data_IF_942325233272
#
_entry.id   IF_942325233272
#
_cell.length_a   1.000
_cell.length_b   1.000
_cell.length_c   1.000
_cell.angle_alpha   90.00
_cell.angle_beta   90.00
_cell.angle_gamma   90.00
#
_symmetry.space_group_name_H-M   'P 1'
#
loop_
_entity.id
_entity.type
_entity.pdbx_description
1 polymer ?
#
# COMPACT_ATOMS: atom_id res chain seq x y z
N UNK A 1 6.71 -17.13 18.81
CA UNK A 1 5.61 -17.15 18.14
C UNK A 1 5.00 -15.56 17.65
N UNK A 2 4.82 -15.26 16.58
CA UNK A 2 4.55 -14.23 15.60
C UNK A 2 2.87 -14.06 16.41
N UNK A 3 2.65 -13.38 17.07
CA UNK A 3 0.82 -13.22 17.69
C UNK A 3 0.17 -12.62 16.83
N UNK A 4 -0.78 -13.01 15.63
CA UNK A 4 -1.42 -12.57 14.51
C UNK A 4 -2.35 -12.38 15.37
N UNK A 5 -3.29 -11.15 15.01
CA UNK A 5 -4.99 -11.43 15.78
C UNK A 5 -5.42 -12.60 15.24
N UNK A 6 -6.36 -12.96 15.65
CA UNK A 6 -7.24 -13.87 15.09
C UNK A 6 -7.79 -13.56 13.38
N UNK A 7 -7.62 -14.29 12.61
CA UNK A 7 -8.10 -14.43 11.01
C UNK A 7 -9.31 -13.92 10.66
N UNK A 8 -10.24 -14.10 11.38
CA UNK A 8 -11.49 -13.00 11.29
C UNK A 8 -11.81 -11.59 11.94
N UNK A 9 -10.95 -11.14 12.64
CA UNK A 9 -10.50 -9.66 13.30
C UNK A 9 -9.76 -9.47 12.41
N UNK A 10 -8.75 -10.00 12.08
CA UNK A 10 -7.98 -9.10 10.86
C UNK A 10 -8.99 -9.06 9.70
N UNK A 11 -9.51 -9.80 9.31
CA UNK A 11 -10.56 -9.57 8.04
C UNK A 11 -11.22 -8.57 7.99
N UNK A 12 -11.91 -8.57 8.94
CA UNK A 12 -12.85 -7.35 9.26
C UNK A 12 -12.17 -5.79 9.18
N UNK A 13 -11.03 -5.73 9.81
CA UNK A 13 -10.16 -4.39 9.92
C UNK A 13 -9.84 -4.37 8.55
N UNK A 14 -9.53 -5.50 7.36
CA UNK A 14 -9.00 -5.47 5.95
C UNK A 14 -9.95 -4.87 5.50
N UNK A 15 -11.46 -5.17 5.63
CA UNK A 15 -12.82 -4.85 5.00
C UNK A 15 -13.33 -3.49 5.18
N UNK A 16 -13.33 -2.92 5.98
CA UNK A 16 -12.91 -2.07 6.42
C UNK A 16 -13.01 -0.69 5.50
N UNK A 17 -13.26 0.31 4.80
CA UNK A 17 -12.61 0.59 3.73
C UNK A 17 -12.88 0.52 2.28
N UNK A 18 -12.39 -0.73 2.42
CA UNK A 18 -12.57 -1.68 1.20
C UNK A 18 -13.77 -1.62 0.31
N UNK A 19 -13.72 -1.30 -0.84
CA UNK A 19 -14.87 -1.14 -1.82
C UNK A 19 -15.13 -2.80 -1.96
N UNK A 20 -14.48 -3.57 -2.27
CA UNK A 20 -14.46 -5.02 -2.86
C UNK A 20 -12.96 -6.28 -2.52
N UNK A 21 -13.37 -7.04 -2.18
CA UNK A 21 -12.67 -8.28 -1.93
C UNK A 21 -12.95 -9.52 -2.39
N UNK A 22 -11.88 -9.69 -3.45
CA UNK A 22 -11.96 -10.78 -4.65
C UNK A 22 -11.58 -12.00 -3.74
N UNK A 23 -12.82 -12.79 -3.48
CA UNK A 23 -12.26 -13.96 -3.12
C UNK A 23 -12.31 -13.77 -1.58
N UNK A 24 -13.07 -13.52 -0.85
CA UNK A 24 -13.16 -13.04 0.76
C UNK A 24 -12.45 -14.71 1.13
N UNK A 25 -13.32 -15.42 0.73
CA UNK A 25 -13.04 -16.76 1.77
C UNK A 25 -11.30 -17.46 1.75
N UNK A 26 -10.83 -16.70 0.23
CA UNK A 26 -9.15 -17.19 0.29
C UNK A 26 -8.79 -16.37 0.84
N UNK A 27 -8.66 -15.10 1.12
CA UNK A 27 -8.17 -14.35 1.87
C UNK A 27 -8.32 -14.62 3.73
N UNK A 28 -9.07 -15.25 4.03
CA UNK A 28 -9.17 -15.78 4.77
C UNK A 28 -8.93 -16.93 5.16
N UNK A 29 -8.47 -17.48 4.12
CA UNK A 29 -7.72 -19.38 4.24
C UNK A 29 -6.08 -18.77 4.59
N UNK A 30 -5.85 -17.77 4.01
CA UNK A 30 -4.57 -17.28 3.87
C UNK A 30 -4.07 -16.34 4.96
N UNK A 31 -5.15 -15.93 5.94
CA UNK A 31 -4.87 -15.50 7.53
C UNK A 31 -4.86 -16.35 8.07
N UNK A 32 -5.39 -17.41 7.52
CA UNK A 32 -5.75 -19.16 8.82
C UNK A 32 -4.05 -19.32 9.13
N UNK A 33 -3.12 -19.51 8.14
CA UNK A 33 -1.80 -20.18 7.63
C UNK A 33 -1.17 -19.50 8.82
N UNK A 34 -1.38 -17.79 9.33
CA UNK A 34 -0.52 -17.83 10.57
C UNK A 34 0.57 -17.28 10.47
N UNK A 35 0.87 -16.80 9.20
CA UNK A 35 2.69 -16.43 8.29
C UNK A 35 2.05 -15.11 7.98
N UNK A 36 3.02 -14.09 7.87
CA UNK A 36 3.35 -12.91 6.77
C UNK A 36 2.78 -13.14 5.43
N UNK A 37 1.59 -12.20 5.06
CA UNK A 37 1.15 -12.92 3.94
C UNK A 37 2.43 -11.27 3.53
N UNK A 38 2.41 -11.61 2.26
CA UNK A 38 2.60 -10.68 0.90
C UNK A 38 2.25 -9.64 0.30
N UNK A 39 1.58 -8.22 0.95
CA UNK A 39 1.01 -7.52 0.28
C UNK A 39 1.55 -6.71 -1.00
N UNK A 40 0.97 -6.26 -1.99
CA UNK A 40 1.85 -5.96 -3.33
C UNK A 40 0.82 -4.94 -3.41
N UNK A 41 1.47 -3.29 -3.40
CA UNK A 41 0.81 -2.43 -4.04
C UNK A 41 1.34 -1.93 -5.43
N UNK A 42 0.85 -1.50 -6.39
CA UNK A 42 1.63 -0.98 -7.54
C UNK A 42 1.40 0.66 -7.53
N UNK A 43 2.38 1.40 -7.80
CA UNK A 43 2.17 3.19 -8.19
C UNK A 43 2.59 2.78 -9.91
N UNK A 44 2.24 3.69 -10.42
CA UNK A 44 2.57 3.94 -11.89
C UNK A 44 2.84 5.87 -11.20
N UNK A 45 4.58 5.53 -12.04
CA UNK A 45 5.29 6.62 -12.04
C UNK A 45 4.82 7.80 -12.85
N UNK A 46 3.78 7.85 -14.00
CA UNK A 46 3.44 8.77 -15.00
C UNK A 46 3.09 9.94 -14.08
N UNK A 47 2.25 10.35 -12.75
CA UNK A 47 2.01 11.41 -12.00
C UNK A 47 3.30 11.73 -11.47
N UNK A 48 4.13 13.09 -10.97
CA UNK A 48 4.38 13.74 -10.54
C UNK A 48 4.33 13.62 -8.68
N UNK A 49 3.15 13.18 -8.45
CA UNK A 49 2.58 13.82 -7.13
C UNK A 49 1.86 12.54 -6.64
N UNK A 50 2.07 11.85 -5.34
CA UNK A 50 1.51 10.93 -3.94
C UNK A 50 0.12 11.98 -3.78
N UNK A 51 -0.73 12.71 -4.78
CA UNK A 51 -1.73 13.24 -4.14
C UNK A 51 -2.63 12.42 -2.75
N UNK A 52 -3.36 12.89 -2.31
CA UNK A 52 -3.83 12.90 -1.31
C UNK A 52 -5.12 11.79 -1.42
N UNK A 53 -5.38 11.50 -2.73
CA UNK A 53 -6.44 10.27 -3.25
C UNK A 53 -5.80 8.59 -2.53
N UNK A 54 -4.46 8.57 -2.47
CA UNK A 54 -3.83 7.73 -2.26
C UNK A 54 -3.92 7.27 -0.62
N UNK A 55 -4.50 8.28 0.06
CA UNK A 55 -4.19 8.40 1.29
C UNK A 55 -4.72 6.87 2.02
N UNK A 56 -6.48 6.81 1.49
CA UNK A 56 -7.05 5.17 1.75
C UNK A 56 -6.48 4.18 1.50
N UNK A 57 -5.47 4.40 0.10
CA UNK A 57 -4.54 2.60 -0.19
C UNK A 57 -3.56 2.87 0.89
N UNK A 58 -2.54 3.64 1.24
CA UNK A 58 -1.68 3.48 2.14
C UNK A 58 -2.19 3.24 3.53
N UNK A 59 -2.88 4.17 4.05
CA UNK A 59 -3.89 3.29 5.57
C UNK A 59 -4.38 2.02 5.43
N UNK A 60 -4.42 1.50 4.00
CA UNK A 60 -4.77 0.19 3.89
C UNK A 60 -3.47 -1.22 4.03
N UNK A 61 -2.37 -0.27 3.77
CA UNK A 61 -1.34 -0.67 3.07
C UNK A 61 -0.71 -0.93 4.93
N UNK A 62 -0.69 0.47 5.22
CA UNK A 62 -0.44 -0.22 6.98
C UNK A 62 -1.31 -0.55 7.97
N UNK A 63 -2.04 -0.88 7.94
CA UNK A 63 -2.94 -1.57 7.96
C UNK A 63 -2.45 -3.47 8.04
N UNK A 64 -2.43 -3.53 7.00
CA UNK A 64 -1.48 -5.08 7.03
C UNK A 64 -0.35 -5.08 7.48
N UNK A 65 0.69 -3.71 7.19
CA UNK A 65 1.87 -3.79 8.56
C UNK A 65 2.07 -4.14 9.74
N UNK A 66 0.42 -3.37 10.33
CA UNK A 66 0.25 -3.53 11.91
C UNK A 66 -0.70 -4.52 12.15
N UNK A 67 -1.15 -5.49 11.12
CA UNK A 67 -1.46 -6.66 11.13
C UNK A 67 -0.39 -7.77 11.44
N UNK A 68 1.08 -7.63 10.68
CA UNK A 68 2.29 -8.21 10.59
C UNK A 68 2.32 -8.54 9.39
N UNK A 69 2.13 -8.00 8.60
CA UNK A 69 1.99 -8.56 7.01
C UNK A 69 3.28 -7.57 6.36
N UNK A 70 3.98 -8.34 5.25
CA UNK A 70 4.80 -7.77 4.49
C UNK A 70 4.36 -7.09 3.39
N UNK A 71 4.28 -5.90 3.07
CA UNK A 71 4.02 -4.73 2.16
C UNK A 71 5.31 -4.42 1.55
N UNK A 72 5.08 -4.08 -0.11
CA UNK A 72 6.09 -4.70 -1.33
C UNK A 72 5.43 -3.58 -2.11
N UNK A 73 6.17 -2.11 -2.04
CA UNK A 73 5.67 -0.96 -3.34
C UNK A 73 6.43 -1.00 -4.06
N UNK A 74 5.77 -1.68 -5.20
CA UNK A 74 6.54 -1.95 -6.64
C UNK A 74 5.92 -0.22 -7.93
N UNK A 75 7.16 -0.09 -7.83
CA UNK A 75 7.01 1.30 -9.06
C UNK A 75 6.80 0.21 -10.32
N UNK A 76 5.77 0.93 -10.83
CA UNK A 76 5.61 0.45 -12.18
C UNK A 76 6.55 1.43 -14.00
N UNK A 77 7.65 1.16 -13.49
CA UNK A 77 8.54 2.26 -14.15
C UNK A 77 8.73 1.37 -15.83
N UNK A 78 8.54 0.43 -15.92
CA UNK A 78 8.58 -0.11 -16.88
C UNK A 78 7.21 -0.69 -18.01
N UNK A 79 6.23 -0.32 -16.93
CA UNK A 79 4.89 -0.20 -18.03
C UNK A 79 4.98 1.07 -18.08
N UNK A 80 5.27 2.50 -17.84
CA UNK A 80 5.36 3.50 -17.75
C UNK A 80 6.02 3.29 -18.74
N UNK A 81 7.37 3.46 -19.37
CA UNK A 81 7.98 3.38 -20.30
C UNK A 81 7.63 2.39 -21.91
N UNK A 82 6.32 2.03 -21.70
CA UNK A 82 5.84 1.30 -22.82
C UNK A 82 4.54 1.90 -23.30
N UNK A 83 3.76 2.72 -21.98
CA UNK A 83 2.59 3.41 -22.53
C UNK A 83 1.28 2.61 -22.08
N UNK A 84 1.24 2.14 -20.93
CA UNK A 84 -0.15 1.38 -20.87
C UNK A 84 -1.25 1.83 -20.99
N UNK A 85 -2.42 1.74 -22.19
CA UNK A 85 -3.66 2.43 -22.70
C UNK A 85 -5.18 1.91 -22.08
N UNK A 86 -4.58 1.41 -20.79
CA UNK A 86 -6.17 0.59 -19.89
C UNK A 86 -6.49 2.30 -19.52
N UNK A 87 -7.92 2.41 -19.87
CA UNK A 87 -8.53 4.07 -19.27
C UNK A 87 -8.42 4.87 -20.14
N UNK A 88 -7.72 5.16 -20.87
CA UNK A 88 -7.84 6.55 -21.73
C UNK A 88 -7.45 6.67 -23.25
N UNK A 89 -7.87 6.96 -24.23
CA UNK A 89 -7.78 7.25 -25.41
C UNK A 89 -7.40 7.48 -26.22
N UNK A 90 -6.19 8.12 -25.83
CA UNK A 90 -4.84 8.98 -25.81
C UNK A 90 -3.44 7.79 -25.42
N UNK A 91 -2.67 7.56 -26.18
CA UNK A 91 -1.44 7.02 -26.05
C UNK A 91 -0.61 7.64 -25.60
N UNK A 92 0.02 7.07 -23.90
CA UNK A 92 0.91 8.50 -23.05
C UNK A 92 1.92 8.60 -23.79
N UNK A 93 2.62 10.17 -23.51
CA UNK A 93 3.85 9.78 -23.72
C UNK A 93 4.95 9.46 -23.31
N UNK A 94 5.93 8.81 -23.53
CA UNK A 94 6.68 7.58 -22.71
C UNK A 94 7.67 8.88 -21.84
N UNK A 95 7.61 8.68 -20.17
CA UNK A 95 8.74 9.30 -19.66
C UNK A 95 9.81 8.95 -19.74
N UNK A 96 10.87 10.12 -19.30
CA UNK A 96 12.13 9.62 -19.14
C UNK A 96 12.70 9.43 -18.27
N UNK A 97 14.00 8.60 -18.20
CA UNK A 97 14.23 8.12 -16.65
C UNK A 97 14.70 9.10 -15.47
N UNK A 98 14.86 10.56 -15.81
CA UNK A 98 15.11 11.67 -14.94
C UNK A 98 13.24 11.67 -14.18
N UNK A 99 12.50 11.94 -14.70
CA UNK A 99 11.15 11.98 -14.23
C UNK A 99 10.63 10.59 -13.05
N UNK A 100 11.14 9.59 -13.33
CA UNK A 100 10.52 8.57 -12.50
C UNK A 100 11.02 9.05 -10.78
N UNK A 101 12.88 9.70 -10.98
CA UNK A 101 13.59 9.96 -9.86
C UNK A 101 13.00 10.65 -8.90
N UNK A 102 12.29 11.87 -9.46
CA UNK A 102 11.79 12.98 -8.65
C UNK A 102 10.54 12.36 -7.48
N UNK A 103 9.86 11.37 -8.49
CA UNK A 103 8.74 10.98 -8.21
C UNK A 103 8.94 9.54 -6.87
N UNK A 104 10.19 8.82 -6.89
CA UNK A 104 10.83 8.43 -5.97
C UNK A 104 10.77 8.80 -5.01
N UNK A 105 11.36 10.46 -4.84
CA UNK A 105 11.50 11.52 -3.59
C UNK A 105 10.82 11.80 -2.36
N UNK A 106 9.66 11.76 -3.38
CA UNK A 106 7.97 11.92 -2.44
C UNK A 106 7.52 10.19 -2.00
N UNK A 107 8.06 9.24 -2.20
CA UNK A 107 7.82 8.13 -1.47
C UNK A 107 8.40 7.79 -0.02
N UNK A 108 9.86 8.39 -0.53
CA UNK A 108 10.34 8.23 0.96
C UNK A 108 9.64 8.97 2.33
N UNK A 109 8.96 9.86 1.93
CA UNK A 109 7.96 10.57 2.83
C UNK A 109 7.03 9.73 3.35
N UNK A 110 7.03 8.73 2.73
CA UNK A 110 6.00 7.85 3.50
C UNK A 110 6.36 6.95 4.73
N UNK A 111 7.69 6.91 4.77
CA UNK A 111 8.69 5.75 5.51
C UNK A 111 8.94 6.43 6.99
N UNK A 112 8.84 8.05 6.29
CA UNK A 112 9.04 9.00 7.97
C UNK A 112 7.92 9.56 8.27
N UNK A 113 6.61 9.18 7.96
CA UNK A 113 5.28 9.00 8.84
C UNK A 113 5.13 7.30 9.73
N UNK A 114 5.78 6.43 9.72
CA UNK A 114 6.27 5.17 10.47
C UNK A 114 6.51 5.65 11.85
N UNK A 115 7.64 6.49 11.66
CA UNK A 115 8.33 7.34 12.47
C UNK A 115 7.32 7.84 13.83
N UNK A 116 6.71 8.77 13.20
CA UNK A 116 5.51 9.88 13.75
C UNK A 116 4.53 9.17 15.05
N UNK A 117 4.28 7.61 14.52
CA UNK A 117 3.23 6.81 15.58
C UNK A 117 4.34 6.33 17.07
N UNK A 118 5.64 6.62 16.78
CA UNK A 118 6.32 6.84 18.48
C UNK A 118 5.99 7.76 19.52
N UNK A 119 5.17 8.77 19.43
CA UNK A 119 4.91 10.23 19.65
C UNK A 119 3.03 9.80 20.60
N UNK A 120 2.14 9.03 20.03
CA UNK A 120 1.04 8.62 21.08
C UNK A 120 1.43 8.11 22.12
N UNK A 121 2.39 7.65 22.63
CA UNK A 121 2.76 6.71 23.83
C UNK A 121 2.76 8.03 24.84
N UNK A 122 2.86 9.36 24.67
CA UNK A 122 3.17 10.63 25.95
C UNK A 122 1.47 10.90 26.36
N UNK A 123 0.37 10.15 25.77
CA UNK A 123 -0.96 10.45 26.68
C UNK A 123 -1.63 9.75 28.10
N UNK A 124 -0.73 9.01 28.10
CA UNK A 124 -0.52 8.07 29.32
C UNK A 124 0.19 8.65 30.75
N UNK A 125 0.46 9.65 30.90
CA UNK A 125 0.95 10.55 31.95
C UNK A 125 0.26 11.84 32.35
N UNK A 126 -1.08 11.54 32.80
CA UNK A 126 -1.56 12.05 33.98
C UNK A 126 -3.11 11.25 34.13
#
# INVERSE_FOLDING_TARGET
MSNFLPAEEQLALIQRGTHEIISEEDLLKKLKENRPLKIKAGFDPTAPDLHLGHTVLINKLKTFQDLGHEVTFLIGDYTAMIGDPTGKSATRPSLDSLDSLDSLDSLDSLDSLDSLDSLDSLDSLD
#
